data_IF_265033229844
#
_entry.id   IF_265033229844
#
_cell.length_a   1.000
_cell.length_b   1.000
_cell.length_c   1.000
_cell.angle_alpha   90.00
_cell.angle_beta   90.00
_cell.angle_gamma   90.00
#
_symmetry.space_group_name_H-M   'P 1'
#
loop_
_entity.id
_entity.type
_entity.pdbx_description
1 polymer ?
#
# COMPACT_ATOMS: atom_id res chain seq x y z
N UNK A 1 25.77 -25.78 11.59
CA UNK A 1 25.84 -24.62 11.80
C UNK A 1 24.83 -23.97 10.76
N UNK A 2 24.65 -22.55 11.68
CA UNK A 2 23.42 -21.91 11.68
C UNK A 2 22.72 -21.42 10.54
N UNK A 3 21.82 -21.93 9.83
CA UNK A 3 21.25 -20.81 8.67
C UNK A 3 19.92 -21.09 9.33
N UNK A 4 19.32 -21.39 9.90
CA UNK A 4 18.25 -21.76 10.78
C UNK A 4 17.43 -20.66 11.52
N UNK A 5 18.36 -19.28 11.72
CA UNK A 5 17.76 -18.07 12.58
C UNK A 5 17.85 -17.24 12.38
N UNK A 6 17.94 -16.77 10.61
CA UNK A 6 18.55 -15.25 10.37
C UNK A 6 17.35 -15.19 9.39
N UNK A 7 16.16 -16.39 8.94
CA UNK A 7 15.21 -16.06 8.35
C UNK A 7 13.99 -14.76 9.79
N UNK A 8 14.19 -14.29 10.29
CA UNK A 8 13.41 -13.38 11.62
C UNK A 8 12.21 -12.88 9.83
N UNK A 9 11.67 -13.76 9.97
CA UNK A 9 10.55 -13.34 9.22
C UNK A 9 10.29 -12.41 8.12
N UNK A 10 10.53 -12.17 6.81
CA UNK A 10 10.67 -10.93 6.06
C UNK A 10 9.05 -11.28 5.93
N UNK A 11 7.97 -10.45 6.77
CA UNK A 11 6.79 -10.56 6.61
C UNK A 11 6.27 -9.51 5.24
N UNK A 12 5.67 -10.54 4.11
CA UNK A 12 4.90 -9.62 3.42
C UNK A 12 4.00 -9.15 3.67
N UNK A 13 3.62 -8.07 2.49
CA UNK A 13 2.69 -7.24 2.68
C UNK A 13 1.12 -7.93 3.01
N UNK A 14 1.25 -8.55 2.66
CA UNK A 14 -0.08 -9.44 2.21
C UNK A 14 -0.21 -10.03 4.18
N UNK A 15 0.96 -10.73 4.59
CA UNK A 15 0.18 -10.90 5.61
C UNK A 15 0.64 -9.69 7.11
N UNK A 16 1.17 -8.91 6.31
CA UNK A 16 1.14 -7.31 7.79
C UNK A 16 -0.74 -6.81 7.12
N UNK A 17 -1.15 -6.86 6.01
CA UNK A 17 -2.55 -6.44 5.91
C UNK A 17 -3.69 -7.43 6.11
N UNK A 18 -3.10 -8.93 6.74
CA UNK A 18 -3.92 -9.72 7.14
C UNK A 18 -3.86 -9.47 8.95
N UNK A 19 -2.69 -9.36 9.59
CA UNK A 19 -2.25 -9.25 10.68
C UNK A 19 -3.58 -7.72 11.51
N UNK A 20 -3.08 -6.59 10.48
CA UNK A 20 -4.02 -5.59 11.19
C UNK A 20 -5.64 -6.05 10.63
N UNK A 21 -5.86 -6.64 9.81
CA UNK A 21 -7.34 -6.26 9.66
C UNK A 21 -8.28 -7.50 10.65
N UNK A 22 -7.41 -8.24 11.23
CA UNK A 22 -7.72 -9.51 12.00
C UNK A 22 -7.51 -8.68 13.69
N UNK A 23 -6.57 -7.96 13.70
CA UNK A 23 -6.49 -7.56 15.18
C UNK A 23 -6.70 -5.90 15.57
N UNK A 24 -6.31 -4.74 14.66
CA UNK A 24 -6.87 -3.62 14.69
C UNK A 24 -8.19 -3.16 13.82
N UNK A 25 -8.39 -3.73 12.74
CA UNK A 25 -9.66 -2.64 12.22
C UNK A 25 -10.67 -3.79 12.45
N UNK A 26 -10.31 -5.21 12.29
CA UNK A 26 -11.20 -5.80 12.63
C UNK A 26 -11.50 -7.02 13.55
N UNK A 27 -11.45 -6.88 14.96
CA UNK A 27 -11.07 -7.61 16.42
C UNK A 27 -12.48 -8.87 16.53
N UNK A 28 -12.22 -10.07 16.11
CA UNK A 28 -13.31 -10.73 17.01
C UNK A 28 -14.39 -10.89 17.87
N UNK A 29 -14.53 -8.78 18.97
CA UNK A 29 -15.53 -7.94 19.05
C UNK A 29 -16.31 -7.83 18.28
N UNK A 30 -16.07 -7.70 16.62
CA UNK A 30 -17.23 -6.95 16.12
C UNK A 30 -18.06 -8.34 15.33
N UNK A 31 -18.00 -10.10 15.48
CA UNK A 31 -18.44 -10.62 15.63
C UNK A 31 -17.91 -12.38 14.27
N UNK A 32 -18.60 -12.61 14.00
CA UNK A 32 -18.19 -13.72 12.30
C UNK A 32 -17.20 -13.10 11.59
N UNK A 33 -16.40 -14.47 10.78
CA UNK A 33 -15.57 -13.67 10.05
C UNK A 33 -16.35 -12.73 8.76
N UNK A 34 -17.47 -13.39 8.39
CA UNK A 34 -17.84 -12.71 7.47
C UNK A 34 -18.41 -11.17 7.67
N UNK A 35 -18.87 -11.17 9.01
CA UNK A 35 -19.36 -9.51 9.75
C UNK A 35 -18.00 -8.94 9.74
N UNK A 36 -16.94 -9.42 10.27
CA UNK A 36 -15.86 -8.85 10.02
C UNK A 36 -15.18 -7.84 9.10
N UNK A 37 -15.00 -8.66 7.95
CA UNK A 37 -14.62 -8.98 6.69
C UNK A 37 -15.73 -7.75 5.52
N UNK A 38 -16.65 -7.95 6.41
CA UNK A 38 -17.29 -6.74 5.90
C UNK A 38 -17.65 -5.52 6.27
N UNK A 39 -17.13 -5.24 7.98
CA UNK A 39 -16.99 -4.17 8.44
C UNK A 39 -15.28 -3.74 7.75
N UNK A 40 -14.68 -4.19 7.65
CA UNK A 40 -13.13 -4.18 7.29
C UNK A 40 -13.56 -3.65 5.84
N UNK A 41 -13.92 -4.07 5.15
CA UNK A 41 -14.23 -3.38 3.65
C UNK A 41 -15.09 -2.04 3.70
N UNK A 42 -15.99 -1.95 4.70
CA UNK A 42 -16.44 -0.70 4.82
C UNK A 42 -15.32 0.91 5.07
N UNK A 43 -14.37 0.13 6.24
CA UNK A 43 -13.59 0.82 6.91
C UNK A 43 -12.29 1.20 5.73
N UNK A 44 -11.88 0.39 5.12
CA UNK A 44 -11.08 0.30 3.84
C UNK A 44 -11.65 1.15 2.58
N UNK A 45 -12.59 1.01 2.82
CA UNK A 45 -13.58 1.23 1.31
C UNK A 45 -13.20 0.54 0.31
N UNK A 46 -13.07 -0.98 0.35
CA UNK A 46 -12.51 -1.79 -0.41
C UNK A 46 -14.13 -2.72 -0.68
N UNK A 47 -13.42 -3.25 -2.00
CA UNK A 47 -14.42 -4.25 -2.11
C UNK A 47 -14.32 -5.35 -1.47
N UNK A 48 -15.95 -5.94 -0.51
CA UNK A 48 -15.72 -7.57 -0.03
C UNK A 48 -14.79 -8.30 -0.16
N UNK A 49 -14.71 -9.00 -1.70
CA UNK A 49 -13.95 -9.61 -2.58
C UNK A 49 -12.12 -9.32 -1.99
N UNK A 50 -12.30 -8.07 -2.79
CA UNK A 50 -10.65 -7.01 -1.89
C UNK A 50 -10.16 -7.23 -0.91
N UNK A 51 -11.15 -6.95 0.28
CA UNK A 51 -10.98 -7.33 1.41
C UNK A 51 -10.38 -8.93 2.10
N UNK A 52 -11.23 -9.57 1.33
CA UNK A 52 -11.38 -10.90 1.41
C UNK A 52 -10.23 -11.59 1.27
N UNK A 53 -9.68 -11.01 0.35
CA UNK A 53 -8.45 -11.87 -0.47
C UNK A 53 -7.46 -11.14 0.52
N UNK A 54 -7.21 -10.66 1.25
CA UNK A 54 -6.49 -9.75 2.55
C UNK A 54 -6.38 -10.06 3.34
N UNK A 55 -7.93 -10.55 3.91
CA UNK A 55 -8.13 -11.16 5.20
C UNK A 55 -7.37 -12.62 5.13
N UNK A 56 -7.34 -13.79 3.71
CA UNK A 56 -6.56 -14.89 4.08
C UNK A 56 -4.80 -14.45 3.28
N UNK A 57 -4.70 -13.58 3.46
CA UNK A 57 -3.09 -12.95 2.48
C UNK A 57 -3.03 -13.85 1.06
N UNK A 58 -4.04 -13.63 0.52
CA UNK A 58 -3.92 -14.80 -1.16
C UNK A 58 -2.81 -14.51 -1.74
N UNK A 59 -1.76 -15.81 -2.07
CA UNK A 59 -0.64 -15.58 -2.51
C UNK A 59 -0.57 -14.45 -4.26
N UNK A 60 -1.69 -14.95 -4.48
CA UNK A 60 -2.10 -14.05 -5.66
C UNK A 60 -2.08 -12.29 -5.71
N UNK A 61 -2.37 -12.22 -4.89
CA UNK A 61 -2.52 -10.69 -4.47
C UNK A 61 -1.64 -9.54 -4.41
N UNK A 62 -1.67 -8.88 -5.42
CA UNK A 62 -0.27 -7.96 -5.29
C UNK A 62 -1.30 -6.39 -4.16
N UNK A 63 -0.56 -5.97 -3.28
CA UNK A 63 -1.07 -4.51 -2.80
C UNK A 63 -0.50 -3.46 -3.00
N UNK A 64 -1.16 -2.57 -3.60
CA UNK A 64 -0.39 -1.17 -4.12
C UNK A 64 -0.49 -0.48 -2.93
N UNK A 65 0.41 0.49 -2.81
CA UNK A 65 1.06 1.44 -2.10
C UNK A 65 -0.04 1.76 -1.36
N UNK A 66 -1.27 2.56 -2.13
CA UNK A 66 -2.03 3.60 -1.42
C UNK A 66 -3.19 2.99 -0.80
N UNK A 67 -3.12 1.52 -1.22
CA UNK A 67 -4.28 0.37 -0.56
C UNK A 67 -3.05 0.15 1.19
N UNK A 68 -2.26 0.07 0.85
CA UNK A 68 -1.28 -0.02 2.20
C UNK A 68 -1.54 1.11 3.05
N UNK A 69 -1.45 1.87 2.53
CA UNK A 69 -0.94 3.79 3.54
C UNK A 69 -2.39 3.70 4.05
N UNK A 70 -3.97 2.94 3.28
CA UNK A 70 -5.49 3.02 3.99
C UNK A 70 -4.82 2.11 4.90
N UNK A 71 -4.57 0.80 4.89
CA UNK A 71 -4.26 -0.29 5.71
C UNK A 71 -3.61 0.49 7.15
N UNK A 72 -2.40 1.15 7.18
CA UNK A 72 -1.55 1.50 8.21
C UNK A 72 -2.55 3.06 8.91
N UNK A 73 -3.24 3.79 8.13
CA UNK A 73 -3.56 5.22 8.31
C UNK A 73 -5.47 4.29 9.22
N UNK A 74 -5.75 3.21 9.36
CA UNK A 74 -7.03 2.69 9.64
C UNK A 74 -6.81 1.87 10.94
N UNK A 75 -5.59 0.71 11.00
CA UNK A 75 -4.79 0.40 12.26
C UNK A 75 -4.33 0.82 13.12
N UNK A 76 -3.47 2.32 12.38
CA UNK A 76 -2.77 2.61 13.23
C UNK A 76 -1.22 2.17 13.36
N UNK A 77 -1.09 0.69 12.60
CA UNK A 77 0.22 0.39 12.67
C UNK A 77 0.87 0.95 11.05
N UNK A 78 2.41 0.63 11.71
CA UNK A 78 3.41 0.91 10.34
C UNK A 78 4.00 -0.44 9.76
N UNK A 79 3.74 -0.11 8.30
CA UNK A 79 4.98 -2.08 7.85
C UNK A 79 6.10 -1.10 7.27
N UNK A 80 7.07 -1.26 8.21
CA UNK A 80 8.69 -1.09 8.50
C UNK A 80 9.16 -1.03 7.35
N UNK A 81 8.64 -2.34 6.78
CA UNK A 81 9.63 -3.28 5.70
C UNK A 81 9.94 -2.21 4.19
N UNK A 82 9.18 -1.14 4.44
CA UNK A 82 8.73 -0.14 3.25
C UNK A 82 9.65 1.03 3.38
N UNK A 83 9.88 1.73 4.25
CA UNK A 83 10.66 3.11 4.88
C UNK A 83 11.61 3.70 4.37
N UNK A 84 12.23 2.97 3.29
CA UNK A 84 13.19 3.36 1.79
C UNK A 84 12.36 4.07 1.12
N UNK A 85 11.00 3.68 0.55
CA UNK A 85 9.97 3.99 -0.16
C UNK A 85 9.78 5.20 -0.23
N UNK A 86 9.05 5.44 1.03
CA UNK A 86 8.29 6.85 1.43
C UNK A 86 9.20 8.24 1.54
N UNK A 87 10.59 7.84 1.89
CA UNK A 87 11.91 8.98 1.29
C UNK A 87 11.33 9.60 -0.29
N UNK A 88 11.32 8.30 -1.37
CA UNK A 88 11.66 8.84 -2.29
C UNK A 88 10.67 9.58 -2.96
N UNK A 89 8.93 9.37 -2.41
CA UNK A 89 7.82 9.95 -3.16
C UNK A 89 7.82 11.53 -1.92
N UNK A 90 8.27 11.47 -1.30
CA UNK A 90 8.13 12.35 -0.26
C UNK A 90 9.17 13.86 -1.04
N UNK A 91 10.55 13.36 -1.04
CA UNK A 91 11.27 13.99 -2.25
C UNK A 91 11.13 14.18 -3.54
N UNK A 92 10.03 13.55 -4.14
CA UNK A 92 9.28 14.12 -5.60
C UNK A 92 8.28 15.26 -5.87
N UNK A 93 7.75 14.90 -3.80
CA UNK A 93 6.63 15.54 -4.27
C UNK A 93 7.29 17.28 -3.94
N UNK A 94 8.62 17.24 -2.88
CA UNK A 94 8.85 18.28 -2.55
C UNK A 94 9.83 19.02 -3.38
N UNK A 95 10.08 18.17 -4.45
CA UNK A 95 11.00 18.78 -5.58
C UNK A 95 10.02 19.52 -6.78
N UNK A 96 8.50 18.59 -6.81
CA UNK A 96 7.30 18.85 -7.56
C UNK A 96 6.76 21.07 -6.57
N UNK A 97 6.92 20.55 -5.23
CA UNK A 97 6.36 21.75 -4.91
C UNK A 97 7.54 23.09 -4.84
N UNK A 98 8.98 22.56 -4.84
CA UNK A 98 9.84 23.74 -4.96
C UNK A 98 9.80 23.80 -6.65
N UNK A 99 9.62 23.06 -7.23
CA UNK A 99 9.64 23.58 -8.72
C UNK A 99 8.20 24.08 -9.21
N UNK A 100 7.21 24.08 -8.49
CA UNK A 100 6.00 24.76 -9.05
C UNK A 100 5.53 26.05 -9.01
N UNK A 101 6.63 26.51 -8.98
CA UNK A 101 6.99 28.08 -8.50
C UNK A 101 6.65 29.16 -9.94
N UNK A 102 7.69 28.68 -10.86
CA UNK A 102 7.63 29.03 -12.20
C UNK A 102 7.18 28.40 -13.10
N UNK A 103 5.96 28.60 -13.96
CA UNK A 103 5.37 27.43 -15.04
C UNK A 103 5.16 26.24 -15.09
N UNK A 104 3.89 25.88 -14.24
CA UNK A 104 3.33 24.39 -14.29
C UNK A 104 3.53 23.95 -15.76
N UNK A 105 2.94 24.54 -16.73
CA UNK A 105 2.90 24.06 -18.12
C UNK A 105 4.30 23.57 -19.02
N UNK A 106 5.43 23.77 -18.24
CA UNK A 106 6.60 23.50 -18.52
C UNK A 106 6.96 22.04 -17.91
N UNK A 107 7.12 22.28 -16.66
CA UNK A 107 7.25 21.04 -16.41
C UNK A 107 6.30 19.85 -16.81
N UNK A 108 5.15 20.21 -16.46
CA UNK A 108 3.99 19.18 -16.67
C UNK A 108 4.66 18.73 -18.19
N UNK A 109 5.35 19.34 -19.24
CA UNK A 109 5.56 19.02 -20.38
C UNK A 109 6.38 18.19 -20.23
N UNK A 110 7.57 18.46 -19.78
CA UNK A 110 9.13 17.56 -19.65
C UNK A 110 8.44 16.39 -18.80
N UNK A 111 8.23 16.24 -17.74
CA UNK A 111 7.57 14.98 -17.02
C UNK A 111 6.93 14.45 -17.72
N UNK A 112 5.93 14.77 -18.66
CA UNK A 112 4.92 13.93 -19.75
C UNK A 112 6.01 13.40 -20.81
N UNK A 113 6.55 14.29 -21.44
CA UNK A 113 7.96 13.40 -21.99
C UNK A 113 9.00 12.90 -21.85
N UNK A 114 9.33 12.90 -20.76
CA UNK A 114 9.71 12.03 -19.92
C UNK A 114 9.41 10.76 -19.55
N UNK A 115 7.93 10.60 -19.27
CA UNK A 115 7.21 9.32 -19.21
C UNK A 115 7.27 8.80 -20.34
N UNK A 116 7.18 9.67 -21.39
CA UNK A 116 6.62 9.12 -22.96
C UNK A 116 7.75 8.55 -23.10
N UNK A 117 9.33 8.69 -22.69
CA UNK A 117 10.40 8.76 -23.58
C UNK A 117 10.91 6.83 -22.77
N UNK A 118 10.58 7.10 -21.45
CA UNK A 118 11.07 5.67 -20.70
C UNK A 118 9.64 4.99 -20.82
N UNK A 119 9.16 4.89 -21.59
CA UNK A 119 8.25 4.16 -22.47
C UNK A 119 7.18 3.10 -21.36
N UNK A 120 5.84 4.32 -20.79
CA UNK A 120 4.79 3.79 -20.16
C UNK A 120 3.77 3.52 -21.55
N UNK A 121 4.02 2.40 -22.68
CA UNK A 121 3.45 1.95 -23.71
C UNK A 121 2.54 1.22 -22.70
N UNK A 122 1.39 1.58 -22.82
CA UNK A 122 0.24 1.16 -22.59
C UNK A 122 -1.09 1.43 -23.68
N UNK A 123 -1.31 0.40 -24.85
CA UNK A 123 -2.31 0.79 -25.09
C UNK A 123 -3.79 0.97 -24.89
N UNK A 124 -4.77 1.36 -25.74
CA UNK A 124 -6.01 1.93 -26.59
C UNK A 124 -6.50 0.37 -25.44
#
# INVERSE_FOLDING_TARGET
MSEKASEKSKMTVAVFCQDALRREIAPPSIGSVKQRIAYAARELRWSYTRTKDAWYADPRMSIKPEELFRVEAVSGLIYEAKQEMRKNDDAIARATALLGGEDAHLVSTIVAAVRSALGLRNRA
#
